data_IF_752336486225
#
_entry.id   IF_752336486225
#
_cell.length_a   1.000
_cell.length_b   1.000
_cell.length_c   1.000
_cell.angle_alpha   90.00
_cell.angle_beta   90.00
_cell.angle_gamma   90.00
#
_symmetry.space_group_name_H-M   'P 1'
#
loop_
_entity.id
_entity.type
_entity.pdbx_description
1 polymer ?
#
# COMPACT_ATOMS: atom_id res chain seq x y z
N UNK A 1 8.90 16.46 16.70
CA UNK A 1 8.37 15.42 16.37
C UNK A 1 6.73 15.78 17.36
N UNK A 2 5.60 14.97 17.21
CA UNK A 2 4.78 15.33 17.82
C UNK A 2 3.74 13.87 18.69
N UNK A 3 3.97 13.94 19.71
CA UNK A 3 4.01 12.87 20.35
C UNK A 3 1.99 12.30 20.28
N UNK A 4 2.38 11.09 20.24
CA UNK A 4 0.58 10.76 19.95
C UNK A 4 0.23 9.53 21.53
N UNK A 5 -0.46 9.13 21.72
CA UNK A 5 -1.02 8.27 22.50
C UNK A 5 -2.11 7.14 21.91
N UNK A 6 -1.62 6.16 21.95
CA UNK A 6 -1.99 4.74 20.97
C UNK A 6 -2.72 4.04 22.31
N UNK A 7 -4.25 3.62 22.45
CA UNK A 7 -4.29 2.21 23.02
C UNK A 7 -3.99 1.41 22.50
N UNK A 8 -3.43 -0.15 22.77
CA UNK A 8 -3.23 -1.35 22.56
C UNK A 8 -3.80 -2.25 23.69
N UNK A 9 -3.82 -3.50 23.37
CA UNK A 9 -4.19 -4.50 24.03
C UNK A 9 -3.02 -5.04 24.58
N UNK A 10 -3.16 -5.72 25.48
CA UNK A 10 -1.57 -5.82 26.91
C UNK A 10 -0.83 -6.47 26.02
N UNK A 11 -1.20 -7.54 25.29
CA UNK A 11 -0.52 -8.51 24.58
C UNK A 11 0.48 -8.27 23.53
N UNK A 12 -0.57 -7.03 22.74
CA UNK A 12 0.14 -6.16 21.66
C UNK A 12 1.15 -5.16 21.98
N UNK A 13 1.19 -4.69 22.65
CA UNK A 13 1.83 -4.37 23.45
C UNK A 13 3.15 -4.45 23.83
N UNK A 14 2.91 -5.55 24.41
CA UNK A 14 4.54 -6.43 25.10
C UNK A 14 4.93 -6.82 23.69
N UNK A 15 4.68 -7.56 23.07
CA UNK A 15 4.69 -8.01 21.72
C UNK A 15 5.41 -6.85 21.14
N UNK A 16 5.20 -5.64 20.94
CA UNK A 16 5.60 -4.39 20.23
C UNK A 16 7.05 -3.54 20.83
N UNK A 17 6.61 -4.37 22.52
CA UNK A 17 8.11 -3.65 22.99
C UNK A 17 9.51 -4.68 22.69
N UNK A 18 9.12 -5.73 22.41
CA UNK A 18 10.20 -7.37 22.05
C UNK A 18 10.33 -6.58 20.87
N UNK A 19 9.61 -6.99 19.43
CA UNK A 19 10.07 -6.42 18.39
C UNK A 19 10.89 -4.98 18.12
N UNK A 20 10.36 -3.98 18.84
CA UNK A 20 11.19 -3.32 19.06
C UNK A 20 12.85 -3.23 19.45
N UNK A 21 12.77 -3.96 20.68
CA UNK A 21 14.29 -4.09 21.20
C UNK A 21 15.10 -5.28 20.47
N UNK A 22 14.51 -6.34 19.54
CA UNK A 22 14.56 -7.26 18.45
C UNK A 22 15.55 -6.15 17.26
N UNK A 23 14.95 -5.40 16.89
CA UNK A 23 15.13 -3.98 15.54
C UNK A 23 16.15 -2.84 16.84
N UNK A 24 16.58 -3.08 17.65
CA UNK A 24 17.66 -2.04 18.41
C UNK A 24 16.80 -0.65 18.47
N UNK A 25 15.76 -0.69 18.26
CA UNK A 25 15.10 0.74 17.93
C UNK A 25 13.81 1.29 19.08
N UNK A 26 13.54 2.18 18.93
CA UNK A 26 12.25 2.62 19.68
C UNK A 26 11.13 2.16 19.23
N UNK A 27 10.08 1.76 19.70
CA UNK A 27 8.63 1.27 19.97
C UNK A 27 7.81 2.95 18.66
N UNK A 28 7.85 4.11 19.53
CA UNK A 28 7.91 5.57 18.82
C UNK A 28 8.28 5.76 17.41
N UNK A 29 9.32 5.11 17.08
CA UNK A 29 10.32 5.21 15.55
C UNK A 29 9.68 4.22 14.91
N UNK A 30 9.79 3.00 15.35
CA UNK A 30 9.43 1.65 14.72
C UNK A 30 7.57 2.01 14.03
N UNK A 31 6.90 2.53 14.65
CA UNK A 31 5.47 2.87 14.67
C UNK A 31 5.59 3.88 14.03
N UNK A 32 6.24 5.00 13.74
CA UNK A 32 6.11 6.04 12.46
C UNK A 32 7.10 5.45 11.63
N UNK A 33 7.75 4.60 11.46
CA UNK A 33 8.22 3.70 10.11
C UNK A 33 7.17 3.16 9.45
N UNK A 34 6.64 2.49 10.34
CA UNK A 34 5.42 1.83 9.84
C UNK A 34 4.08 2.32 8.96
N UNK A 35 3.61 3.61 9.79
CA UNK A 35 3.27 4.53 9.63
C UNK A 35 3.32 5.60 8.18
N UNK A 36 4.81 5.47 8.04
CA UNK A 36 5.10 6.21 7.06
C UNK A 36 4.94 5.71 5.28
N UNK A 37 5.01 4.70 5.92
CA UNK A 37 5.19 3.28 4.39
C UNK A 37 3.73 3.02 4.53
N UNK A 38 2.67 3.20 5.59
CA UNK A 38 1.16 2.69 4.78
C UNK A 38 0.71 4.18 4.42
N UNK A 39 1.10 5.40 4.77
CA UNK A 39 0.83 6.65 3.98
C UNK A 39 1.26 6.78 2.31
N UNK A 40 2.47 6.04 2.57
CA UNK A 40 3.46 5.90 1.21
C UNK A 40 2.35 5.46 0.26
N UNK A 41 2.32 3.81 0.62
CA UNK A 41 1.05 3.24 -0.44
C UNK A 41 0.04 3.38 -0.33
N UNK A 42 -1.07 4.09 0.05
CA UNK A 42 -1.99 4.50 -0.13
C UNK A 42 -1.64 5.71 -0.74
N UNK A 43 -1.42 6.63 -0.76
CA UNK A 43 -0.95 7.58 -1.88
C UNK A 43 -0.45 7.44 -2.87
N UNK A 44 0.27 6.05 -3.46
CA UNK A 44 1.20 5.72 -4.37
C UNK A 44 -0.08 4.80 -5.02
N UNK A 45 -0.77 3.98 -4.51
CA UNK A 45 -2.15 3.51 -4.52
C UNK A 45 -2.83 4.81 -5.41
N UNK A 46 -3.61 5.67 -4.45
CA UNK A 46 -4.65 6.36 -5.00
C UNK A 46 -3.76 7.37 -6.39
N UNK A 47 -2.46 8.01 -6.17
CA UNK A 47 -2.24 8.70 -7.97
C UNK A 47 -1.63 7.58 -8.97
N UNK A 48 -1.49 5.78 -8.75
CA UNK A 48 -1.75 4.89 -9.46
C UNK A 48 -3.11 4.88 -10.05
N UNK A 49 -3.93 4.84 -9.41
CA UNK A 49 -5.30 4.72 -9.82
C UNK A 49 -5.84 5.75 -10.40
N UNK A 50 -5.61 7.16 -10.30
CA UNK A 50 -5.77 8.33 -10.79
C UNK A 50 -5.33 8.50 -12.18
N UNK A 51 -3.75 8.22 -12.12
CA UNK A 51 -3.38 7.87 -13.44
C UNK A 51 -3.97 7.39 -14.36
N UNK A 52 -3.87 5.79 -14.05
CA UNK A 52 -4.47 4.58 -15.10
C UNK A 52 -5.76 4.95 -15.38
N UNK A 53 -6.99 5.69 -14.79
CA UNK A 53 -8.24 6.13 -15.02
C UNK A 53 -8.46 7.56 -15.97
N UNK A 54 -7.13 8.03 -16.03
CA UNK A 54 -6.70 9.06 -16.80
C UNK A 54 -6.63 8.34 -18.31
N UNK A 55 -6.18 7.32 -18.45
CA UNK A 55 -5.89 7.03 -19.95
C UNK A 55 -7.24 6.74 -20.53
N UNK A 56 -7.34 7.53 -21.63
CA UNK A 56 -8.54 7.22 -22.43
C UNK A 56 -8.61 5.78 -23.42
N UNK A 57 -9.50 4.93 -22.75
CA UNK A 57 -9.56 3.68 -23.57
C UNK A 57 -9.36 4.06 -24.89
N UNK A 58 -8.43 3.14 -25.82
CA UNK A 58 -8.24 2.85 -26.88
C UNK A 58 -8.95 1.42 -27.51
N UNK A 59 -9.36 1.88 -28.72
CA UNK A 59 -10.33 0.28 -29.79
C UNK A 59 -9.31 -0.66 -30.17
N UNK A 60 -9.27 -1.49 -29.10
CA UNK A 60 -8.39 -2.23 -29.37
C UNK A 60 -8.47 -3.52 -30.90
N UNK A 61 -9.63 -2.98 -31.54
CA UNK A 61 -10.09 -3.39 -32.96
C UNK A 61 -10.54 -2.05 -33.76
N UNK A 62 -10.78 -1.96 -34.80
CA UNK A 62 -11.49 -1.72 -35.89
C UNK A 62 -12.83 -1.82 -35.71
N UNK A 63 -13.60 -0.69 -36.08
CA UNK A 63 -15.32 -0.56 -36.39
C UNK A 63 -15.71 -2.16 -37.42
N UNK A 64 -15.90 -3.11 -36.72
CA UNK A 64 -16.82 -4.09 -37.46
C UNK A 64 -15.69 -5.57 -37.74
N UNK A 65 -14.33 -4.98 -37.00
CA UNK A 65 -13.17 -6.63 -36.81
C UNK A 65 -13.76 -7.21 -35.90
N UNK A 66 -13.86 -8.76 -35.97
CA UNK A 66 -13.82 -9.56 -34.81
C UNK A 66 -12.36 -9.65 -34.53
N UNK A 67 -12.72 -9.76 -32.62
CA UNK A 67 -11.48 -10.10 -32.21
C UNK A 67 -10.57 -11.09 -32.66
N UNK A 68 -9.17 -11.47 -32.66
CA UNK A 68 -8.54 -12.37 -32.86
C UNK A 68 -9.37 -13.84 -32.07
N UNK A 69 -9.23 -14.86 -32.45
CA UNK A 69 -9.48 -16.08 -32.12
C UNK A 69 -8.68 -16.25 -30.92
N UNK A 70 -8.97 -16.97 -29.98
CA UNK A 70 -7.81 -17.56 -28.97
C UNK A 70 -6.67 -18.46 -29.40
N UNK A 71 -5.93 -18.50 -29.54
CA UNK A 71 -4.53 -19.51 -30.17
C UNK A 71 -4.11 -20.19 -28.87
N UNK A 72 -4.98 -21.71 -28.70
CA UNK A 72 -4.63 -22.65 -27.85
C UNK A 72 -3.71 -23.38 -28.70
N UNK A 73 -2.63 -23.36 -28.17
CA UNK A 73 -1.08 -24.33 -28.61
C UNK A 73 -2.28 -25.77 -29.04
#
# INVERSE_FOLDING_TARGET
MKAISIQLDEDVARWARMKAAERETSLSKMIGELLRQTMLDEQGFEAARRDFASVKPVALKLPGEPYPGRRTP
#
